data_IF_850081380667
#
_entry.id   IF_850081380667
#
_cell.length_a   1.000
_cell.length_b   1.000
_cell.length_c   1.000
_cell.angle_alpha   90.00
_cell.angle_beta   90.00
_cell.angle_gamma   90.00
#
_symmetry.space_group_name_H-M   'P 1'
#
loop_
_entity.id
_entity.type
_entity.pdbx_description
1 polymer ?
#
# COMPACT_ATOMS: atom_id res chain seq x y z
N UNK A 1 -4.51 18.41 4.75
CA UNK A 1 -4.94 16.77 4.89
C UNK A 1 -5.01 16.06 3.42
N UNK A 2 -5.39 16.40 2.17
CA UNK A 2 -5.10 15.52 0.82
C UNK A 2 -3.84 15.76 0.06
N UNK A 3 -3.29 17.39 0.67
CA UNK A 3 -2.31 17.19 -0.07
C UNK A 3 -1.27 16.57 0.46
N UNK A 4 -1.00 16.27 1.96
CA UNK A 4 -0.33 15.37 2.72
C UNK A 4 -0.54 13.93 2.31
N UNK A 5 -1.36 13.21 2.29
CA UNK A 5 -2.10 12.02 1.87
C UNK A 5 -1.58 11.87 0.42
N UNK A 6 -1.67 12.47 -0.12
CA UNK A 6 -0.55 12.51 -1.82
C UNK A 6 0.66 12.67 -1.41
N UNK A 7 1.45 13.37 -1.29
CA UNK A 7 2.82 13.30 -0.87
C UNK A 7 3.09 11.78 0.02
N UNK A 8 2.49 11.56 0.80
CA UNK A 8 2.48 9.92 1.62
C UNK A 8 2.29 9.35 0.40
N UNK A 9 1.27 8.88 -0.40
CA UNK A 9 1.67 7.98 -1.05
C UNK A 9 2.64 8.31 -2.53
N UNK A 10 2.64 9.41 -2.56
CA UNK A 10 4.24 9.05 -3.21
C UNK A 10 5.16 9.03 -3.47
N UNK A 11 5.10 9.18 -1.71
CA UNK A 11 6.44 8.31 -0.78
C UNK A 11 6.35 7.06 -1.45
N UNK A 12 5.27 6.83 -0.75
CA UNK A 12 4.73 4.88 -0.71
C UNK A 12 5.32 4.24 -2.27
N UNK A 13 4.54 4.85 -3.11
CA UNK A 13 4.99 4.18 -4.30
C UNK A 13 6.60 4.68 -4.50
N UNK A 14 7.39 5.43 -4.67
CA UNK A 14 9.00 5.13 -4.90
C UNK A 14 9.45 4.13 -4.00
N UNK A 15 8.95 4.10 -2.64
CA UNK A 15 9.35 3.21 -1.63
C UNK A 15 9.17 1.48 -2.11
N UNK A 16 7.83 1.72 -2.21
CA UNK A 16 7.28 0.00 -2.85
C UNK A 16 8.06 -0.15 -4.02
N UNK A 17 8.08 0.78 -4.92
CA UNK A 17 8.53 0.47 -6.73
C UNK A 17 9.99 -0.92 -6.35
N UNK A 18 10.90 -0.47 -5.08
CA UNK A 18 12.39 -0.86 -4.91
C UNK A 18 12.01 -2.42 -3.90
N UNK A 19 11.37 -1.92 -3.11
CA UNK A 19 10.53 -3.49 -2.02
C UNK A 19 10.03 -4.82 -2.34
N UNK A 20 9.06 -4.27 -3.27
CA UNK A 20 7.96 -5.27 -3.72
C UNK A 20 8.05 -6.35 -4.54
N UNK A 21 9.37 -5.96 -5.14
CA UNK A 21 9.76 -7.03 -6.26
C UNK A 21 10.66 -7.80 -5.35
N UNK A 22 11.45 -7.86 -4.37
CA UNK A 22 11.91 -8.75 -3.46
C UNK A 22 10.67 -9.45 -3.03
N UNK A 23 9.41 -10.11 -3.18
CA UNK A 23 8.73 -11.18 -2.63
C UNK A 23 8.51 -12.41 -4.06
N UNK A 24 9.26 -11.89 -4.73
CA UNK A 24 9.05 -12.60 -6.03
C UNK A 24 10.48 -13.19 -6.16
N UNK A 25 10.38 -14.73 -6.02
CA UNK A 25 11.87 -15.36 -5.87
C UNK A 25 12.23 -15.85 -7.20
N UNK A 26 11.68 -15.31 -8.38
CA UNK A 26 12.20 -16.37 -9.60
C UNK A 26 12.75 -15.74 -10.88
N UNK A 27 13.15 -14.64 -10.67
CA UNK A 27 13.75 -13.70 -11.94
C UNK A 27 14.83 -12.64 -11.51
N UNK A 28 15.96 -13.14 -11.16
CA UNK A 28 17.31 -11.59 -10.96
C UNK A 28 17.65 -11.35 -11.84
N UNK A 29 17.06 -11.23 -13.11
CA UNK A 29 16.81 -10.64 -14.49
C UNK A 29 15.71 -9.66 -14.73
N UNK A 30 14.47 -9.56 -13.58
CA UNK A 30 12.89 -9.23 -14.02
C UNK A 30 12.99 -8.32 -12.96
N UNK A 31 13.89 -7.48 -11.77
CA UNK A 31 13.01 -7.10 -10.80
C UNK A 31 12.65 -5.58 -11.01
N UNK A 32 13.00 -4.95 -12.03
CA UNK A 32 12.77 -3.74 -12.32
C UNK A 32 11.37 -4.04 -13.35
N UNK A 33 11.39 -4.91 -14.01
CA UNK A 33 9.79 -5.68 -14.90
C UNK A 33 8.63 -5.50 -13.68
N UNK A 34 9.04 -6.88 -12.67
CA UNK A 34 8.18 -7.31 -12.07
C UNK A 34 8.28 -5.56 -11.23
N UNK A 35 8.66 -5.03 -10.61
CA UNK A 35 8.09 -3.75 -10.05
C UNK A 35 7.59 -2.60 -11.01
N UNK A 36 7.35 -2.52 -12.35
CA UNK A 36 7.02 -1.88 -12.57
C UNK A 36 5.33 -2.63 -13.34
N UNK A 37 5.51 -3.65 -13.84
CA UNK A 37 4.27 -4.67 -13.78
C UNK A 37 2.94 -4.33 -11.72
N UNK A 38 3.93 -4.57 -10.91
CA UNK A 38 3.28 -4.84 -9.81
C UNK A 38 2.69 -3.15 -9.58
N UNK A 39 3.40 -1.78 -9.94
CA UNK A 39 3.38 -0.33 -10.00
C UNK A 39 2.08 0.23 -10.78
N UNK A 40 2.12 -0.77 -11.88
CA UNK A 40 0.75 -0.46 -13.18
C UNK A 40 -0.04 -0.58 -12.21
N UNK A 41 -0.63 -1.18 -11.60
CA UNK A 41 -2.00 -1.73 -10.80
C UNK A 41 -2.02 -1.03 -9.50
N UNK A 42 -0.96 -1.31 -8.60
CA UNK A 42 -0.92 -1.22 -7.12
C UNK A 42 -1.00 0.77 -7.17
N UNK A 43 0.08 1.37 -8.04
CA UNK A 43 0.09 3.08 -7.78
C UNK A 43 -1.49 3.58 -8.30
N UNK A 44 -2.22 3.29 -9.03
CA UNK A 44 -3.48 3.57 -9.43
C UNK A 44 -4.38 3.31 -8.39
N UNK A 45 -4.18 1.89 -7.70
CA UNK A 45 -5.28 1.90 -6.94
C UNK A 45 -4.62 2.86 -5.18
N UNK A 46 -3.95 3.03 -5.00
CA UNK A 46 -3.33 3.35 -4.00
C UNK A 46 -3.91 5.07 -4.31
N UNK A 47 -3.55 5.54 -5.30
CA UNK A 47 -3.77 7.42 -5.49
C UNK A 47 -5.24 7.25 -5.47
N UNK A 48 -6.37 6.11 -6.16
CA UNK A 48 -7.81 6.72 -6.15
C UNK A 48 -8.54 5.93 -5.05
N UNK A 49 -8.03 5.05 -4.08
CA UNK A 49 -8.97 4.04 -3.34
C UNK A 49 -8.46 4.23 -1.63
N UNK A 50 -7.11 4.26 -2.01
CA UNK A 50 -6.17 4.03 -1.04
C UNK A 50 -6.27 5.56 0.27
N UNK A 51 -6.15 6.73 -0.90
CA UNK A 51 -6.07 7.75 -0.41
C UNK A 51 -7.60 8.22 0.24
N UNK A 52 -8.45 7.64 -0.95
CA UNK A 52 -10.21 8.25 -0.65
C UNK A 52 -10.35 7.10 1.04
N UNK A 53 -10.03 6.45 1.27
CA UNK A 53 -10.11 5.57 2.49
C UNK A 53 -8.96 5.69 3.30
N UNK A 54 -8.21 6.35 3.38
CA UNK A 54 -7.50 6.76 3.98
C UNK A 54 -8.22 8.23 5.06
N UNK A 55 -8.90 9.15 3.72
CA UNK A 55 -9.13 10.11 4.42
C UNK A 55 -10.64 9.95 5.29
N UNK A 56 -11.14 9.01 5.09
CA UNK A 56 -12.69 8.80 5.79
C UNK A 56 -11.84 7.53 7.14
N UNK A 57 -10.82 7.25 7.09
CA UNK A 57 -10.53 6.05 8.42
C UNK A 57 -9.93 7.27 9.04
N UNK A 58 -9.25 8.54 8.77
CA UNK A 58 -9.05 9.77 9.67
C UNK A 58 -9.98 10.27 9.97
N UNK A 59 -10.71 10.78 9.69
CA UNK A 59 -12.02 11.15 10.16
C UNK A 59 -12.75 10.43 10.98
N UNK A 60 -12.53 9.43 10.98
CA UNK A 60 -13.31 8.50 11.95
C UNK A 60 -12.70 8.09 12.98
N UNK A 61 -11.32 7.96 13.20
CA UNK A 61 -10.46 7.51 13.94
C UNK A 61 -9.54 8.30 14.62
N UNK A 62 -9.33 8.67 15.83
CA UNK A 62 -8.10 9.02 16.40
C UNK A 62 -7.00 8.41 17.03
N UNK A 63 -7.52 7.04 17.45
CA UNK A 63 -6.50 6.15 17.77
C UNK A 63 -5.61 5.23 16.94
N UNK A 64 -4.08 5.40 16.77
CA UNK A 64 -3.25 5.47 15.99
C UNK A 64 -3.70 3.66 16.11
N UNK A 65 -3.40 2.80 16.62
CA UNK A 65 -3.60 1.31 16.26
C UNK A 65 -4.53 0.87 15.42
N UNK A 66 -5.87 1.54 15.97
CA UNK A 66 -7.34 1.35 14.93
C UNK A 66 -6.82 1.83 13.63
N UNK A 67 -6.58 3.04 13.45
CA UNK A 67 -6.12 3.65 12.42
C UNK A 67 -5.29 2.71 11.72
N UNK A 68 -4.55 2.18 11.82
CA UNK A 68 -3.68 1.30 10.80
C UNK A 68 -4.56 0.09 10.51
N UNK A 69 -5.15 -0.59 11.95
CA UNK A 69 -5.64 -1.68 11.63
C UNK A 69 -6.92 -1.58 10.28
N UNK A 70 -7.58 -0.47 10.39
CA UNK A 70 -8.57 -0.17 9.19
C UNK A 70 -8.22 -0.01 7.92
N UNK A 71 -6.82 0.58 7.52
CA UNK A 71 -5.42 0.36 6.38
C UNK A 71 -5.39 -0.86 6.32
N UNK A 72 -5.04 -1.64 7.38
CA UNK A 72 -4.43 -2.89 6.56
C UNK A 72 -5.92 -3.48 6.18
N UNK A 73 -6.98 -3.33 6.93
CA UNK A 73 -7.97 -4.26 6.46
C UNK A 73 -8.47 -3.98 5.02
N UNK A 74 -8.64 -2.46 4.65
CA UNK A 74 -8.51 -2.36 3.14
C UNK A 74 -7.51 -2.58 2.39
N UNK A 75 -6.05 -3.25 2.74
CA UNK A 75 -4.95 -4.11 2.16
C UNK A 75 -5.41 -5.16 1.92
N UNK A 76 -6.43 -5.62 2.69
CA UNK A 76 -6.73 -7.41 2.77
C UNK A 76 -7.72 -7.14 1.94
N UNK A 77 -8.73 -6.47 1.73
CA UNK A 77 -9.85 -6.33 0.72
C UNK A 77 -9.16 -6.29 -0.96
N UNK A 78 -8.39 -5.56 -0.49
CA UNK A 78 -7.25 -5.59 -2.16
C UNK A 78 -6.93 -6.71 -2.84
N UNK A 79 -6.28 -7.62 -1.09
CA UNK A 79 -5.44 -8.86 -2.04
C UNK A 79 -6.74 -9.92 -1.96
N UNK A 80 -7.79 -9.79 -1.29
CA UNK A 80 -8.86 -10.46 -1.82
C UNK A 80 -9.97 -10.36 -3.68
N UNK A 81 -9.96 -9.23 -3.84
CA UNK A 81 -9.91 -8.39 -5.58
C UNK A 81 -8.89 -9.12 -5.89
N UNK A 82 -7.90 -8.84 -5.56
CA UNK A 82 -6.65 -9.44 -6.99
C UNK A 82 -6.32 -11.08 -7.03
N UNK A 83 -6.95 -11.75 -5.80
CA UNK A 83 -7.24 -13.68 -6.00
C UNK A 83 -8.32 -13.84 -6.80
N UNK A 84 -9.32 -12.67 -6.90
CA UNK A 84 -10.74 -13.15 -7.47
C UNK A 84 -10.50 -13.13 -8.81
N UNK A 85 -9.46 -11.97 -8.95
CA UNK A 85 -8.84 -11.29 -10.77
C UNK A 85 -7.86 -12.53 -11.12
N UNK A 86 -7.09 -13.18 -10.41
CA UNK A 86 -6.12 -14.07 -11.10
C UNK A 86 -6.44 -15.20 -10.67
N UNK A 87 -5.94 -15.34 -9.30
CA UNK A 87 -6.05 -17.61 -9.26
C UNK A 87 -6.52 -17.50 -7.55
N UNK A 88 -6.74 -18.18 -6.65
CA UNK A 88 -7.22 -18.97 -5.48
C UNK A 88 -5.58 -19.62 -4.99
N UNK A 89 -4.48 -19.18 -5.05
CA UNK A 89 -3.44 -19.97 -5.23
C UNK A 89 -2.59 -19.54 -3.54
N UNK A 90 -2.39 -20.66 -2.57
CA UNK A 90 -2.31 -20.40 -1.52
C UNK A 90 -0.50 -19.23 -1.41
N UNK A 91 0.42 -19.22 -2.58
CA UNK A 91 1.78 -18.59 -2.99
C UNK A 91 1.04 -17.04 -3.39
N UNK A 92 0.25 -16.97 -4.07
CA UNK A 92 -0.01 -16.02 -4.35
C UNK A 92 -0.95 -14.63 -3.34
N UNK A 93 -1.58 -15.89 -2.53
CA UNK A 93 -2.41 -15.13 -1.20
C UNK A 93 -1.18 -14.63 -0.61
N UNK A 94 -0.08 -15.47 0.03
CA UNK A 94 1.51 -15.08 0.76
C UNK A 94 2.25 -13.61 0.14
N UNK A 95 1.75 -13.80 -1.32
CA UNK A 95 3.06 -12.81 -1.69
C UNK A 95 2.05 -11.43 -1.86
N UNK A 96 1.12 -11.80 -2.42
CA UNK A 96 0.26 -10.18 -1.98
C UNK A 96 -0.33 -9.77 -0.65
N UNK A 97 -0.78 -10.51 -0.02
CA UNK A 97 -0.96 -10.54 1.77
C UNK A 97 1.12 -9.10 2.13
N UNK A 98 1.30 -10.07 1.75
CA UNK A 98 3.29 -9.29 2.16
C UNK A 98 3.14 -7.79 1.79
N UNK A 99 2.83 -8.03 0.39
CA UNK A 99 2.93 -6.82 -0.16
C UNK A 99 1.83 -5.52 0.17
N UNK A 100 0.94 -6.14 0.74
CA UNK A 100 -0.55 -5.06 1.22
C UNK A 100 0.21 -4.53 2.13
N UNK A 101 0.65 -5.11 3.36
CA UNK A 101 1.45 -5.33 4.93
C UNK A 101 2.51 -4.08 4.58
N UNK A 102 3.41 -4.26 3.19
CA UNK A 102 4.91 -3.41 3.28
C UNK A 102 3.48 -1.90 2.79
N UNK A 103 2.96 -2.25 1.68
CA UNK A 103 1.87 -0.69 1.17
C UNK A 103 1.56 -0.23 2.34
N UNK A 104 0.63 -0.82 2.68
CA UNK A 104 -0.04 0.02 4.18
C UNK A 104 0.74 0.85 5.26
N UNK A 105 2.46 -0.24 5.81
CA UNK A 105 3.17 0.21 6.92
C UNK A 105 3.72 1.10 6.31
N UNK A 106 4.37 1.65 4.99
CA UNK A 106 5.31 2.18 4.37
C UNK A 106 4.26 3.73 3.99
N UNK A 107 2.90 4.08 3.75
CA UNK A 107 2.07 5.10 3.99
C UNK A 107 1.75 5.36 5.37
N UNK A 108 1.09 4.75 6.11
CA UNK A 108 1.28 5.11 7.41
C UNK A 108 2.09 5.25 8.25
N UNK A 109 3.19 4.89 8.02
CA UNK A 109 4.48 5.10 8.10
C UNK A 109 4.97 6.77 7.75
N UNK A 110 4.80 6.81 6.19
CA UNK A 110 4.90 8.37 5.95
C UNK A 110 4.04 9.73 5.93
N UNK A 111 2.71 8.90 5.91
CA UNK A 111 1.36 9.99 6.73
C UNK A 111 1.53 10.54 7.93
N UNK A 112 2.13 9.77 8.69
CA UNK A 112 2.50 10.08 10.29
C UNK A 112 3.51 10.87 10.53
N UNK A 113 4.81 10.80 9.83
CA UNK A 113 6.36 11.46 9.47
C UNK A 113 5.93 12.57 9.09
N UNK A 114 5.13 12.68 7.83
CA UNK A 114 4.68 14.17 7.19
C UNK A 114 3.50 14.95 8.49
N UNK A 115 2.64 14.21 8.79
CA UNK A 115 1.82 15.03 9.42
C UNK A 115 2.57 15.88 10.73
N UNK A 116 3.30 15.28 11.74
CA UNK A 116 4.12 15.40 12.23
C UNK A 116 5.02 16.62 12.06
N UNK A 117 5.34 17.12 10.74
CA UNK A 117 6.14 18.49 10.33
C UNK A 117 5.27 19.37 10.10
N UNK A 118 3.87 19.45 9.77
CA UNK A 118 2.78 20.22 9.33
C UNK A 118 2.37 20.79 10.24
N UNK A 119 2.16 20.09 12.16
CA UNK A 119 0.98 20.65 12.70
C UNK A 119 2.47 21.43 13.93
N UNK A 120 3.56 21.50 13.65
CA UNK A 120 4.30 22.51 14.09
C UNK A 120 4.25 23.60 13.39
#
# INVERSE_FOLDING_TARGET
MFNRKLLAAFVTTIICYFIVPFFFNDFTNSYFAIGLGVSIISVPILFTIGILASIVIELRTKHILLSYMKHFGCGLICVCVLLLLTEWNIELFFIYTGMAFVYVTVFFISDHMIKSKFVN
#
